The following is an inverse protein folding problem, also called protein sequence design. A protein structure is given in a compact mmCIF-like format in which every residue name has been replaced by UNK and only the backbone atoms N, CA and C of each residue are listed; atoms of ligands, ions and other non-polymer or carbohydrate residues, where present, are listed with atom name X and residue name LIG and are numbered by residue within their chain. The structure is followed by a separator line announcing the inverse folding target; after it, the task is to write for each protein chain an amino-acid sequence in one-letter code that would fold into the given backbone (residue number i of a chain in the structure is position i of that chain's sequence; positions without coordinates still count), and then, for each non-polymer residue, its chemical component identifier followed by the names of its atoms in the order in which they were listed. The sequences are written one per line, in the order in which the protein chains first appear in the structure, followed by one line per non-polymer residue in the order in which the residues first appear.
data_IF_522946683587
#
_entry.id   IF_522946683587
#
_cell.length_a   1.000
_cell.length_b   1.000
_cell.length_c   1.000
_cell.angle_alpha   90.00
_cell.angle_beta   90.00
_cell.angle_gamma   90.00
#
_symmetry.space_group_name_H-M   'P 1'
#
loop_
_entity.id
_entity.type
_entity.pdbx_description
1 polymer ?
#
# COMPACT_ATOMS: atom_id res chain seq x y z
N UNK A 1 15.01 15.04 41.66
CA UNK A 1 15.64 14.61 40.25
C UNK A 1 14.25 14.40 39.04
N UNK A 2 13.58 14.91 38.81
CA UNK A 2 13.00 14.61 37.56
C UNK A 2 14.22 14.13 36.49
N UNK A 3 13.96 12.99 36.11
CA UNK A 3 14.58 12.04 34.98
C UNK A 3 13.29 12.43 33.86
N UNK A 4 13.50 13.77 33.09
CA UNK A 4 12.77 14.04 32.26
C UNK A 4 13.18 12.44 31.26
N UNK A 5 11.62 11.74 30.68
CA UNK A 5 11.74 10.91 29.95
C UNK A 5 12.15 10.97 28.54
N UNK A 6 12.52 11.85 28.27
CA UNK A 6 12.96 12.20 26.88
C UNK A 6 14.39 12.41 26.67
N UNK A 7 15.39 12.29 27.77
CA UNK A 7 16.52 12.51 27.21
C UNK A 7 17.23 11.22 27.04
N UNK A 8 17.50 10.38 25.89
CA UNK A 8 17.94 9.42 26.09
C UNK A 8 19.14 8.92 26.52
N UNK A 9 20.20 10.22 25.89
CA UNK A 9 21.80 10.25 26.40
C UNK A 9 22.08 11.67 26.98
N UNK A 10 23.16 11.64 27.89
CA UNK A 10 23.77 12.79 28.84
C UNK A 10 25.08 12.53 28.78
N UNK A 11 25.66 13.31 28.41
CA UNK A 11 27.14 13.59 28.78
C UNK A 11 27.88 14.80 28.54
N UNK A 12 29.52 14.82 29.04
CA UNK A 12 30.13 15.94 28.98
C UNK A 12 31.03 15.55 27.68
N UNK A 13 31.32 16.94 26.74
CA UNK A 13 31.70 16.95 26.27
C UNK A 13 33.66 16.50 26.38
N UNK A 14 34.44 15.88 25.57
CA UNK A 14 35.99 15.31 26.32
C UNK A 14 36.51 16.61 26.10
N UNK A 15 37.82 16.21 26.45
CA UNK A 15 38.96 17.36 26.42
C UNK A 15 39.49 17.76 25.11
N UNK A 16 39.12 16.59 24.21
CA UNK A 16 38.88 16.76 22.47
C UNK A 16 38.32 17.62 22.07
N UNK A 17 37.40 17.81 22.10
CA UNK A 17 36.35 18.81 21.51
C UNK A 17 35.16 17.45 21.45
N UNK A 18 35.18 16.17 21.52
CA UNK A 18 34.17 15.47 20.46
C UNK A 18 33.56 14.64 21.10
N UNK A 19 32.40 14.71 20.85
CA UNK A 19 30.80 13.82 21.38
C UNK A 19 30.35 12.58 20.53
N UNK A 20 30.71 11.32 21.67
CA UNK A 20 30.47 9.93 20.73
C UNK A 20 29.11 9.42 22.01
N UNK A 21 28.67 8.38 22.00
CA UNK A 21 27.33 8.22 21.62
C UNK A 21 27.21 7.35 21.10
N UNK A 22 26.65 6.05 21.47
CA UNK A 22 25.70 4.83 20.76
C UNK A 22 24.02 5.27 20.54
N UNK A 23 24.11 5.11 19.16
CA UNK A 23 22.73 4.97 18.86
C UNK A 23 21.55 4.40 19.15
N UNK A 24 20.44 4.31 19.85
CA UNK A 24 19.58 3.22 20.58
C UNK A 24 17.79 3.25 19.75
N UNK A 25 17.41 2.57 20.15
CA UNK A 25 16.31 2.31 19.60
C UNK A 25 15.38 2.70 20.44
N UNK A 26 15.64 3.97 21.05
CA UNK A 26 14.71 5.05 21.73
C UNK A 26 14.99 5.94 21.07
N UNK A 27 15.87 6.40 20.02
CA UNK A 27 16.22 7.49 19.37
C UNK A 27 15.64 7.55 17.84
N UNK A 28 14.93 6.35 17.56
CA UNK A 28 13.96 6.25 16.17
C UNK A 28 12.68 6.89 16.58
N UNK A 29 12.67 7.84 15.47
CA UNK A 29 13.24 8.18 13.81
C UNK A 29 13.49 9.35 14.51
N UNK A 30 13.65 10.19 15.18
CA UNK A 30 14.44 11.74 14.93
C UNK A 30 15.22 11.46 16.48
N UNK A 31 16.31 12.55 16.57
CA UNK A 31 16.34 12.75 17.95
C UNK A 31 17.41 14.21 17.77
N UNK A 32 16.90 15.00 18.98
CA UNK A 32 17.82 16.40 19.36
C UNK A 32 19.03 16.43 20.26
N UNK A 33 20.41 16.47 19.57
CA UNK A 33 20.89 16.58 20.48
C UNK A 33 21.99 17.98 20.65
N UNK A 34 21.31 18.42 22.16
CA UNK A 34 21.52 19.65 22.91
C UNK A 34 22.73 19.86 22.91
N UNK A 35 23.89 20.73 22.91
CA UNK A 35 24.91 20.86 23.23
C UNK A 35 24.43 22.28 23.79
N UNK A 36 25.30 23.05 25.41
CA UNK A 36 25.00 23.84 25.98
C UNK A 36 26.21 24.29 26.39
N UNK A 37 27.27 25.98 26.79
CA UNK A 37 27.86 26.10 27.72
C UNK A 37 27.79 26.44 28.73
N UNK A 38 28.03 26.73 29.66
CA UNK A 38 27.95 27.31 31.22
C UNK A 38 28.80 27.95 31.80
N UNK A 39 29.56 28.27 30.72
CA UNK A 39 30.79 29.25 31.36
C UNK A 39 30.24 31.16 31.23
N UNK A 40 29.53 31.38 31.92
CA UNK A 40 29.16 32.56 31.91
C UNK A 40 27.69 33.20 31.32
N UNK A 41 27.32 33.40 29.84
CA UNK A 41 26.76 33.47 29.41
C UNK A 41 26.33 32.07 28.52
N UNK A 42 24.96 31.76 28.56
CA UNK A 42 24.58 30.37 28.37
C UNK A 42 23.93 30.27 27.11
N UNK A 43 25.18 29.48 26.01
CA UNK A 43 24.95 29.52 24.51
C UNK A 43 24.10 28.21 25.22
N UNK A 44 23.72 27.80 24.03
CA UNK A 44 22.85 26.65 23.78
C UNK A 44 22.98 26.38 21.70
N UNK A 45 23.29 25.29 21.28
CA UNK A 45 22.98 25.03 19.92
C UNK A 45 22.63 23.69 19.77
N UNK A 46 21.44 23.56 19.09
CA UNK A 46 21.05 22.02 18.70
C UNK A 46 20.60 21.52 17.66
N UNK A 47 21.17 20.95 17.17
CA UNK A 47 21.23 19.88 15.86
C UNK A 47 20.32 17.84 16.05
N UNK A 48 19.00 18.65 15.00
CA UNK A 48 17.75 17.54 14.74
C UNK A 48 18.81 16.65 13.56
N UNK A 49 19.04 14.88 14.29
CA UNK A 49 19.85 14.05 13.20
C UNK A 49 18.03 12.63 13.58
N UNK A 50 18.52 12.21 11.94
CA UNK A 50 17.31 11.28 12.09
C UNK A 50 17.94 10.03 12.24
N UNK A 51 17.18 8.92 13.12
CA UNK A 51 17.96 7.36 13.48
C UNK A 51 16.76 6.41 12.29
N UNK A 52 17.59 5.49 11.58
CA UNK A 52 17.05 4.96 10.60
C UNK A 52 16.76 3.52 11.59
N UNK A 53 15.22 3.00 11.68
CA UNK A 53 15.19 1.93 12.32
C UNK A 53 15.91 0.52 11.82
N UNK A 54 16.81 0.06 12.46
CA UNK A 54 17.04 -1.44 12.01
C UNK A 54 15.90 -2.44 12.05
N UNK A 55 15.63 -2.59 11.11
CA UNK A 55 14.83 -3.81 10.28
C UNK A 55 15.38 -5.10 10.74
N UNK A 56 14.94 -6.59 11.26
CA UNK A 56 15.54 -7.61 11.20
C UNK A 56 14.77 -8.50 10.63
N UNK A 57 13.46 -8.34 9.96
CA UNK A 57 11.88 -8.93 9.35
C UNK A 57 13.35 -9.11 8.05
N UNK A 58 12.83 -10.25 7.53
CA UNK A 58 13.37 -11.47 6.23
C UNK A 58 12.48 -12.59 6.18
N UNK A 59 12.54 -12.54 4.16
CA UNK A 59 11.02 -13.47 3.87
C UNK A 59 11.96 -13.81 3.20
N UNK A 60 11.97 -15.77 3.37
CA UNK A 60 12.29 -16.36 2.15
C UNK A 60 11.28 -17.39 1.72
N UNK A 61 11.84 -17.97 0.53
CA UNK A 61 10.90 -18.98 -0.33
C UNK A 61 11.44 -20.11 -0.61
N UNK A 62 10.81 -21.38 -0.75
CA UNK A 62 11.67 -22.23 -1.14
C UNK A 62 12.06 -22.59 -2.42
N UNK A 63 11.18 -21.77 -3.63
CA UNK A 63 11.62 -21.80 -4.97
C UNK A 63 11.07 -20.29 -5.40
N UNK A 64 11.81 -19.97 -6.50
CA UNK A 64 11.75 -18.99 -7.02
C UNK A 64 11.19 -19.12 -8.75
N UNK A 65 10.86 -20.55 -8.97
CA UNK A 65 10.74 -20.92 -10.19
C UNK A 65 9.42 -21.89 -9.67
N UNK A 66 8.14 -21.60 -10.01
CA UNK A 66 7.01 -22.56 -9.65
C UNK A 66 5.63 -22.81 -11.04
N UNK A 67 5.32 -23.97 -10.80
CA UNK A 67 4.35 -23.97 -11.78
C UNK A 67 2.94 -23.83 -11.23
N UNK A 68 2.10 -23.15 -12.19
CA UNK A 68 0.95 -23.07 -11.76
C UNK A 68 0.25 -23.85 -10.76
N UNK A 69 -0.67 -23.37 -9.93
CA UNK A 69 -1.38 -24.57 -8.70
C UNK A 69 -0.36 -25.01 -7.81
N UNK A 70 0.94 -25.00 -8.14
CA UNK A 70 2.03 -25.72 -7.35
C UNK A 70 1.78 -25.57 -5.76
N UNK A 71 2.42 -26.12 -5.02
CA UNK A 71 2.74 -25.29 -3.26
C UNK A 71 4.13 -24.99 -2.98
N UNK A 72 3.52 -23.66 -2.63
CA UNK A 72 5.01 -22.55 -2.43
C UNK A 72 5.21 -22.58 -0.97
N UNK A 73 6.41 -22.98 -0.59
CA UNK A 73 6.80 -22.60 1.42
C UNK A 73 7.37 -21.51 1.27
N UNK A 74 6.81 -20.73 2.46
CA UNK A 74 7.11 -19.39 2.60
C UNK A 74 7.73 -19.23 4.47
N UNK A 75 9.32 -18.98 4.33
CA UNK A 75 9.44 -18.57 5.75
C UNK A 75 9.64 -17.46 6.16
N UNK A 76 8.79 -17.21 7.68
CA UNK A 76 8.83 -15.64 7.48
C UNK A 76 10.10 -15.50 9.02
N UNK A 77 10.81 -14.68 9.18
CA UNK A 77 11.36 -14.50 10.17
C UNK A 77 11.73 -12.57 10.67
N UNK A 78 11.07 -12.49 11.98
CA UNK A 78 10.89 -11.18 12.49
C UNK A 78 11.19 -11.72 13.90
N UNK A 79 10.58 -10.35 14.91
CA UNK A 79 10.71 -10.72 16.25
C UNK A 79 9.83 -11.28 17.10
N UNK A 80 10.07 -12.01 17.81
CA UNK A 80 9.34 -12.66 18.75
C UNK A 80 7.44 -12.09 18.69
N UNK A 81 6.61 -12.38 18.90
CA UNK A 81 5.09 -12.04 19.25
C UNK A 81 5.07 -10.65 18.17
N UNK A 82 5.54 -10.58 17.03
CA UNK A 82 4.96 -9.67 16.05
C UNK A 82 4.46 -9.97 14.91
N UNK A 83 3.43 -9.06 14.71
CA UNK A 83 2.53 -9.28 13.90
C UNK A 83 2.49 -8.94 12.22
N UNK A 84 2.98 -10.00 11.89
CA UNK A 84 3.54 -10.43 9.82
C UNK A 84 2.57 -9.80 9.22
N UNK A 85 2.35 -9.45 8.14
CA UNK A 85 2.05 -9.17 7.24
C UNK A 85 2.04 -9.57 6.01
N UNK A 86 1.59 -11.06 5.53
CA UNK A 86 2.25 -11.34 3.82
C UNK A 86 1.30 -11.07 3.01
N UNK A 87 1.92 -10.52 1.74
CA UNK A 87 1.33 -9.74 0.86
C UNK A 87 2.34 -10.84 -0.11
N UNK A 88 1.61 -10.97 -1.41
CA UNK A 88 1.34 -11.50 -2.89
C UNK A 88 1.17 -10.78 -4.10
N UNK A 89 1.96 -10.18 -4.03
CA UNK A 89 0.77 -8.77 -5.68
C UNK A 89 1.52 -9.36 -6.86
N UNK A 90 0.60 -9.39 -8.00
CA UNK A 90 1.61 -9.19 -9.78
C UNK A 90 2.43 -8.31 -9.67
N UNK A 91 2.77 -8.85 -10.48
CA UNK A 91 4.01 -7.63 -11.34
C UNK A 91 4.22 -6.49 -11.28
N UNK A 92 2.54 -6.47 -12.52
CA UNK A 92 2.21 -5.82 -13.13
C UNK A 92 1.18 -4.45 -12.02
N UNK A 93 1.02 -4.84 -10.83
CA UNK A 93 0.74 -3.73 -9.77
C UNK A 93 1.66 -3.57 -8.75
N UNK A 94 2.78 -4.24 -8.92
CA UNK A 94 3.96 -3.84 -8.36
C UNK A 94 4.37 -2.36 -8.03
N UNK A 95 4.36 -2.16 -9.05
CA UNK A 95 4.64 -0.41 -9.19
C UNK A 95 3.70 0.95 -8.54
N UNK A 96 2.49 0.08 -9.10
CA UNK A 96 1.48 0.91 -8.34
C UNK A 96 1.24 1.21 -6.60
N UNK A 97 1.68 -0.28 -6.20
CA UNK A 97 1.38 -0.45 -4.85
C UNK A 97 2.85 0.18 -4.35
N UNK A 98 4.21 -0.12 -4.87
CA UNK A 98 5.25 0.86 -4.44
C UNK A 98 5.22 2.23 -4.53
N UNK A 99 4.30 2.66 -5.13
CA UNK A 99 4.35 4.27 -5.39
C UNK A 99 3.51 4.91 -4.27
N UNK A 100 2.02 4.15 -4.18
CA UNK A 100 1.43 4.44 -2.74
C UNK A 100 2.12 3.93 -1.43
N UNK A 101 2.88 2.74 -1.45
CA UNK A 101 3.89 2.47 -0.05
C UNK A 101 4.73 4.13 0.06
N UNK A 102 5.21 3.84 -1.06
CA UNK A 102 6.24 5.24 -0.39
C UNK A 102 5.90 6.63 -0.06
N UNK A 103 4.58 6.67 -0.19
CA UNK A 103 3.96 8.07 0.47
C UNK A 103 3.44 8.03 1.82
N UNK A 104 4.00 6.29 2.33
CA UNK A 104 3.81 6.24 3.60
C UNK A 104 5.22 6.96 4.86
N UNK A 105 5.96 7.09 3.69
CA UNK A 105 6.85 8.69 4.63
C UNK A 105 6.18 9.70 3.97
N UNK A 106 4.65 10.03 4.69
CA UNK A 106 4.00 10.97 4.42
C UNK A 106 4.79 12.06 4.98
N UNK A 107 4.99 13.29 4.77
CA UNK A 107 5.65 14.50 5.09
C UNK A 107 4.58 14.84 6.17
N UNK A 108 3.93 14.16 6.97
CA UNK A 108 3.89 14.92 8.22
C UNK A 108 4.88 15.92 8.94
N UNK A 109 4.66 16.55 9.31
CA UNK A 109 5.71 17.49 10.46
C UNK A 109 4.95 16.61 11.51
N UNK A 110 6.04 15.73 12.14
CA UNK A 110 5.69 15.24 13.57
C UNK A 110 5.84 16.16 14.39
N UNK A 111 5.08 17.35 15.11
CA UNK A 111 4.90 18.46 15.37
C UNK A 111 4.86 18.09 17.35
N UNK A 112 4.50 17.00 17.65
CA UNK A 112 4.46 15.62 18.80
C UNK A 112 5.61 16.45 19.54
N UNK A 113 6.78 16.83 18.95
CA UNK A 113 7.50 17.40 20.05
C UNK A 113 8.05 18.83 20.23
N UNK A 114 7.19 19.38 19.82
CA UNK A 114 5.98 21.18 19.88
C UNK A 114 5.51 20.77 20.83
N UNK A 115 4.28 19.73 21.22
CA UNK A 115 3.03 19.66 22.17
C UNK A 115 4.07 19.34 23.84
N UNK A 116 4.95 18.64 23.57
CA UNK A 116 5.13 17.91 24.97
C UNK A 116 6.47 19.01 25.62
N UNK A 117 6.97 20.31 24.67
CA UNK A 117 8.20 20.94 25.40
C UNK A 117 7.15 22.36 24.71
N UNK A 118 6.52 22.73 25.58
CA UNK A 118 5.41 24.06 25.78
C UNK A 118 6.59 25.25 26.03
N UNK A 119 8.30 24.43 26.36
CA UNK A 119 8.95 25.33 26.38
C UNK A 119 10.02 25.86 25.36
N UNK A 120 9.97 25.31 24.12
CA UNK A 120 11.15 25.46 23.65
C UNK A 120 10.35 25.36 21.96
N UNK A 121 9.73 26.32 21.39
CA UNK A 121 9.05 26.34 20.35
C UNK A 121 10.44 26.44 19.04
N UNK A 122 11.30 25.16 18.78
CA UNK A 122 12.32 25.53 17.53
C UNK A 122 11.52 25.71 16.11
N UNK A 123 11.44 27.27 16.18
CA UNK A 123 10.87 27.89 15.02
C UNK A 123 11.96 27.18 14.00
N UNK A 124 13.09 27.13 14.34
CA UNK A 124 14.83 26.91 13.19
C UNK A 124 14.42 26.10 12.34
N UNK A 125 14.16 24.81 12.84
CA UNK A 125 14.04 23.45 11.80
C UNK A 125 13.19 23.78 11.02
N UNK A 126 11.82 24.41 10.77
CA UNK A 126 10.96 24.79 10.47
C UNK A 126 11.00 25.48 9.44
N UNK A 127 11.17 25.30 8.38
CA UNK A 127 10.70 25.83 6.54
C UNK A 127 9.09 26.46 7.26
N UNK A 128 8.83 27.39 7.94
CA UNK A 128 7.38 28.20 8.56
C UNK A 128 6.79 28.24 7.12
N UNK A 129 7.43 28.63 5.93
CA UNK A 129 7.01 29.15 4.48
C UNK A 129 6.64 27.88 3.80
N UNK A 130 7.16 26.68 4.07
CA UNK A 130 6.77 25.37 3.00
C UNK A 130 6.44 24.55 4.40
N UNK A 131 6.09 24.73 5.33
CA UNK A 131 4.96 24.11 5.92
C UNK A 131 3.88 24.76 5.84
N UNK A 132 3.46 25.91 5.88
CA UNK A 132 2.21 26.79 5.65
C UNK A 132 1.67 26.38 4.39
N UNK A 133 2.51 26.08 2.72
CA UNK A 133 2.17 25.42 1.94
C UNK A 133 1.63 24.45 1.43
N UNK A 134 2.47 23.38 2.34
CA UNK A 134 2.02 21.95 2.04
C UNK A 134 0.66 21.86 3.61
N UNK A 135 0.40 22.46 3.96
CA UNK A 135 -0.68 22.67 5.05
C UNK A 135 -1.99 23.15 4.35
N UNK A 136 -1.75 24.29 3.83
CA UNK A 136 -2.73 25.02 3.03
C UNK A 136 -3.46 24.30 1.75
N UNK A 137 -2.46 23.38 1.26
CA UNK A 137 -2.48 22.66 0.05
C UNK A 137 -3.72 21.61 0.42
N UNK A 138 -3.32 20.72 1.35
CA UNK A 138 -3.90 19.46 1.88
C UNK A 138 -5.28 20.15 2.55
N UNK A 139 -5.37 20.92 3.30
CA UNK A 139 -6.77 21.63 3.69
C UNK A 139 -7.29 21.98 2.89
N UNK A 140 -6.99 22.77 1.60
CA UNK A 140 -7.58 23.12 0.59
C UNK A 140 -8.31 21.86 -0.02
N UNK A 141 -7.41 20.21 -0.45
CA UNK A 141 -8.14 19.74 -0.88
C UNK A 141 -9.19 19.11 -0.57
N UNK A 142 -8.99 18.80 1.26
CA UNK A 142 -9.87 18.43 2.16
C UNK A 142 -11.40 19.09 2.09
N UNK A 143 -10.93 20.16 2.13
CA UNK A 143 -12.44 21.56 1.98
C UNK A 143 -13.32 21.20 0.68
N UNK A 144 -12.62 20.71 -0.27
CA UNK A 144 -13.70 20.62 -1.62
C UNK A 144 -14.04 19.17 -1.44
N UNK A 145 -13.20 18.36 -1.10
CA UNK A 145 -14.08 16.98 -0.99
C UNK A 145 -15.30 17.04 0.41
N UNK A 146 -14.62 17.70 1.65
CA UNK A 146 -15.70 17.82 2.06
C UNK A 146 -17.42 18.05 1.70
N UNK A 147 -17.07 19.20 0.97
CA UNK A 147 -18.03 19.93 0.36
C UNK A 147 -19.14 19.11 -0.77
N UNK A 148 -17.97 18.16 -1.54
CA UNK A 148 -18.94 17.33 -2.62
C UNK A 148 -19.56 15.66 -1.89
N UNK A 149 -19.11 15.35 -0.45
CA UNK A 149 -19.51 14.45 0.63
C UNK A 149 -20.89 14.80 1.05
N UNK A 150 -20.54 16.09 1.66
CA UNK A 150 -21.40 16.69 2.97
C UNK A 150 -22.65 17.49 2.26
N UNK A 151 -22.19 17.99 0.97
CA UNK A 151 -23.49 19.12 0.27
C UNK A 151 -23.27 20.27 0.98
N UNK A 152 -22.67 20.80 1.88
CA UNK A 152 -22.36 21.69 2.93
C UNK A 152 -21.65 21.78 3.62
N UNK A 153 -20.74 23.54 3.84
CA UNK A 153 -19.58 23.52 4.55
C UNK A 153 -19.89 23.03 5.51
N UNK A 154 -19.10 22.72 7.20
CA UNK A 154 -19.66 23.05 8.54
C UNK A 154 -19.18 24.28 8.83
N UNK A 155 -19.91 24.60 10.00
CA UNK A 155 -19.22 25.90 10.70
C UNK A 155 -17.92 25.07 11.56
N UNK A 156 -17.19 25.38 11.68
CA UNK A 156 -15.51 25.72 12.47
C UNK A 156 -15.26 26.31 13.16
N UNK A 157 -14.94 26.51 14.49
CA UNK A 157 -14.81 27.51 15.43
C UNK A 157 -13.32 27.46 15.68
N UNK A 158 -12.98 28.34 15.99
CA UNK A 158 -11.45 28.88 16.10
C UNK A 158 -10.63 27.95 17.19
N UNK A 159 -9.64 27.37 17.02
CA UNK A 159 -8.87 26.83 18.56
C UNK A 159 -8.01 27.15 18.66
N UNK A 160 -7.22 26.92 20.09
CA UNK A 160 -5.87 27.56 20.61
C UNK A 160 -4.73 27.30 19.49
N UNK A 161 -4.86 26.32 19.05
CA UNK A 161 -3.60 26.24 18.12
C UNK A 161 -3.45 26.90 17.00
N UNK A 162 -2.36 27.46 16.60
CA UNK A 162 -2.01 28.44 15.18
C UNK A 162 -1.94 27.72 14.32
N UNK A 163 -1.39 26.45 14.00
CA UNK A 163 -1.12 25.93 12.51
C UNK A 163 -2.85 24.88 12.31
N UNK A 164 -3.37 24.57 13.04
CA UNK A 164 -4.92 24.10 13.35
C UNK A 164 -5.61 24.97 12.54
N UNK A 165 -5.83 26.29 12.95
CA UNK A 165 -6.68 27.47 12.24
C UNK A 165 -6.04 28.39 11.64
N UNK A 166 -4.94 28.04 10.75
CA UNK A 166 -4.03 27.94 9.23
C UNK A 166 -4.81 27.05 8.41
N UNK A 167 -4.67 25.85 8.29
CA UNK A 167 -5.61 24.84 7.79
C UNK A 167 -6.77 25.00 8.31
N UNK A 168 -7.30 25.30 9.00
CA UNK A 168 -9.09 25.76 8.96
C UNK A 168 -9.62 26.53 7.97
N UNK A 169 -8.46 28.05 8.17
CA UNK A 169 -8.80 29.00 7.31
C UNK A 169 -9.03 28.34 5.92
N UNK A 170 -7.94 27.81 5.17
CA UNK A 170 -7.59 26.98 3.76
C UNK A 170 -8.97 26.32 3.16
N UNK A 171 -8.72 25.24 4.41
CA UNK A 171 -10.36 23.92 4.28
C UNK A 171 -11.55 24.98 4.22
N UNK A 172 -11.89 26.03 4.98
CA UNK A 172 -13.43 26.95 4.54
C UNK A 172 -13.50 27.43 3.75
N UNK A 173 -11.90 28.08 3.35
CA UNK A 173 -11.65 29.22 2.04
C UNK A 173 -12.73 28.69 0.97
N UNK A 174 -11.52 27.18 0.48
CA UNK A 174 -11.74 26.24 -0.65
C UNK A 174 -13.52 25.42 -0.77
N UNK A 175 -14.04 25.24 0.86
CA UNK A 175 -15.55 24.82 0.64
C UNK A 175 -16.30 26.24 0.23
N UNK A 176 -16.19 26.92 0.69
CA UNK A 176 -17.19 28.41 0.60
C UNK A 176 -16.73 28.94 -1.25
N UNK A 177 -15.66 28.47 -1.30
CA UNK A 177 -15.59 29.01 -2.77
C UNK A 177 -16.12 28.28 -4.10
N UNK A 178 -16.59 27.12 -3.71
CA UNK A 178 -17.22 26.32 -4.33
C UNK A 178 -18.75 26.21 -3.86
N UNK A 179 -19.25 26.64 -3.19
CA UNK A 179 -20.27 26.83 -2.58
C UNK A 179 -21.27 28.47 -3.38
N UNK A 180 -20.42 28.79 -3.53
CA UNK A 180 -20.92 29.93 -4.04
C UNK A 180 -20.97 30.49 -5.89
N UNK A 181 -20.07 29.03 -6.65
CA UNK A 181 -20.39 28.96 -8.31
C UNK A 181 -21.41 28.02 -8.28
N UNK A 182 -22.95 29.08 -8.34
CA UNK A 182 -23.90 28.29 -9.19
C UNK A 182 -23.82 27.41 -10.56
N UNK A 183 -24.12 26.10 -10.48
CA UNK A 183 -24.27 24.92 -11.12
C UNK A 183 -24.28 25.49 -12.66
N UNK A 184 -23.10 25.27 -13.36
CA UNK A 184 -22.74 25.22 -14.34
C UNK A 184 -21.73 23.56 -14.44
N UNK A 185 -22.79 22.60 -14.96
CA UNK A 185 -22.15 21.17 -14.52
C UNK A 185 -20.91 21.25 -15.89
N UNK A 186 -19.24 21.63 -15.57
CA UNK A 186 -18.48 21.55 -16.00
C UNK A 186 -18.02 19.96 -16.92
N UNK A 187 -18.45 19.42 -17.75
CA UNK A 187 -18.28 18.01 -17.92
C UNK A 187 -16.64 18.81 -18.72
N UNK A 188 -15.51 18.55 -18.24
CA UNK A 188 -14.32 18.70 -18.78
C UNK A 188 -14.52 18.42 -20.17
N UNK A 189 -14.44 19.09 -21.22
CA UNK A 189 -14.59 19.28 -22.74
C UNK A 189 -13.04 19.12 -23.24
N UNK A 190 -12.50 17.70 -23.38
CA UNK A 190 -11.28 17.40 -23.44
C UNK A 190 -10.62 18.42 -25.06
N UNK A 191 -11.40 18.69 -25.97
CA UNK A 191 -11.28 19.19 -27.46
C UNK A 191 -10.82 21.30 -27.48
N UNK A 192 -11.86 21.27 -26.30
CA UNK A 192 -11.37 22.98 -26.38
C UNK A 192 -10.45 23.71 -24.84
N UNK A 193 -10.29 22.94 -24.11
CA UNK A 193 -9.31 23.51 -22.88
C UNK A 193 -9.73 24.60 -21.65
N UNK A 194 -10.98 24.60 -22.32
CA UNK A 194 -12.03 25.74 -21.62
C UNK A 194 -12.59 25.05 -20.56
N UNK A 195 -12.17 24.66 -19.01
CA UNK A 195 -13.42 24.43 -18.09
C UNK A 195 -12.74 23.70 -17.10
N UNK A 196 -11.65 22.87 -17.38
CA UNK A 196 -10.58 22.88 -16.05
C UNK A 196 -10.00 23.93 -15.72
N UNK A 197 -10.08 24.95 -14.14
CA UNK A 197 -9.44 25.61 -14.13
C UNK A 197 -8.53 25.17 -13.81
N UNK A 198 -7.53 25.87 -14.76
CA UNK A 198 -5.85 25.68 -14.88
C UNK A 198 -5.39 27.16 -13.96
N UNK A 199 -5.50 26.82 -12.39
CA UNK A 199 -4.31 27.96 -11.81
C UNK A 199 -3.30 27.83 -12.20
N UNK A 200 -2.46 29.19 -12.41
CA UNK A 200 -1.35 29.48 -13.27
C UNK A 200 0.05 28.86 -12.73
N UNK A 201 -0.19 27.78 -11.93
CA UNK A 201 0.82 27.26 -11.15
C UNK A 201 1.14 26.17 -11.89
N UNK A 202 0.95 25.04 -12.57
CA UNK A 202 1.27 23.85 -13.12
C UNK A 202 0.93 22.51 -12.23
N UNK A 203 0.27 22.83 -11.46
CA UNK A 203 -0.17 21.57 -10.35
C UNK A 203 -1.39 20.92 -10.92
N UNK A 204 -1.23 19.49 -11.18
CA UNK A 204 -2.68 18.38 -11.80
C UNK A 204 -3.31 17.90 -10.89
N UNK A 205 -4.24 18.40 -10.93
CA UNK A 205 -5.36 18.19 -10.34
C UNK A 205 -5.82 16.47 -10.18
N UNK A 206 -5.09 15.63 -9.21
CA UNK A 206 -5.53 14.38 -9.10
C UNK A 206 -6.77 14.29 -8.20
N UNK A 207 -7.60 14.60 -9.46
CA UNK A 207 -8.91 13.51 -8.61
C UNK A 207 -8.63 12.22 -8.85
N UNK A 208 -8.39 11.50 -7.56
CA UNK A 208 -8.59 9.98 -7.21
C UNK A 208 -9.62 9.74 -6.83
N UNK A 209 -10.76 10.11 -7.60
CA UNK A 209 -12.17 9.44 -7.03
C UNK A 209 -12.12 7.63 -7.45
N UNK A 210 -11.19 6.73 -6.79
CA UNK A 210 -11.51 5.37 -6.51
C UNK A 210 -12.33 5.67 -5.09
N UNK A 211 -13.38 5.45 -5.09
CA UNK A 211 -14.27 5.00 -4.14
C UNK A 211 -13.90 3.21 -3.93
N UNK A 212 -12.63 2.79 -3.31
CA UNK A 212 -12.64 1.34 -3.00
C UNK A 212 -14.20 1.40 -2.02
N UNK A 213 -15.43 0.65 -2.32
CA UNK A 213 -16.63 0.02 -1.75
C UNK A 213 -15.75 -1.22 -0.97
N UNK A 214 -15.03 -0.77 0.34
CA UNK A 214 -15.21 -1.91 1.37
C UNK A 214 -16.12 -2.34 2.02
N UNK A 215 -17.28 -3.55 0.93
CA UNK A 215 -18.05 -3.81 1.73
C UNK A 215 -17.72 -4.67 2.94
N UNK A 216 -18.05 -3.90 3.67
CA UNK A 216 -17.75 -4.99 5.29
C UNK A 216 -18.25 -6.22 5.13
N UNK A 217 -16.92 -6.91 4.91
CA UNK A 217 -17.36 -8.64 5.30
C UNK A 217 -17.86 -8.14 6.79
N UNK A 218 -18.77 -8.21 7.04
CA UNK A 218 -19.38 -8.21 8.54
C UNK A 218 -19.25 -10.17 8.61
N UNK A 219 -18.28 -9.84 9.95
CA UNK A 219 -17.89 -11.45 10.31
C UNK A 219 -19.50 -12.17 11.08
N UNK A 220 -19.78 -12.45 10.25
CA UNK A 220 -21.12 -13.61 10.58
C UNK A 220 -20.70 -15.07 11.13
N UNK A 221 -20.06 -14.91 12.52
CA UNK A 221 -20.07 -16.30 12.99
C UNK A 221 -21.14 -16.80 12.75
N UNK A 222 -21.50 -17.93 12.12
CA UNK A 222 -22.50 -18.74 11.62
C UNK A 222 -21.90 -20.25 12.31
N UNK A 223 -23.31 -19.95 13.40
CA UNK A 223 -23.07 -21.61 13.69
C UNK A 223 -22.71 -23.04 12.77
N UNK A 224 -22.14 -23.98 13.19
CA UNK A 224 -21.74 -25.23 13.13
C UNK A 224 -22.93 -25.67 13.71
N UNK A 225 -24.14 -25.87 12.87
CA UNK A 225 -25.02 -27.31 13.13
C UNK A 225 -24.87 -28.52 12.16
N UNK A 226 -24.04 -29.00 12.68
CA UNK A 226 -24.42 -30.45 11.75
C UNK A 226 -25.63 -31.32 11.43
N UNK A 227 -26.23 -31.44 10.23
CA UNK A 227 -26.99 -31.92 9.62
C UNK A 227 -26.29 -33.66 9.06
N UNK A 228 -26.66 -34.82 9.45
CA UNK A 228 -26.44 -35.90 8.90
C UNK A 228 -26.82 -36.19 7.45
N UNK A 229 -26.13 -36.53 6.58
CA UNK A 229 -26.90 -37.63 5.63
C UNK A 229 -25.46 -38.38 5.02
N UNK A 230 -25.98 -39.41 5.83
CA UNK A 230 -24.84 -40.81 5.42
C UNK A 230 -25.10 -41.63 3.92
N UNK A 231 -24.87 -42.86 3.56
CA UNK A 231 -23.90 -42.78 2.13
C UNK A 231 -24.59 -43.29 0.94
N UNK A 232 -24.50 -42.79 -0.62
CA UNK A 232 -24.68 -43.58 -1.29
C UNK A 232 -23.42 -43.73 -2.47
N UNK A 233 -23.35 -44.92 -2.71
CA UNK A 233 -22.22 -45.70 -3.24
C UNK A 233 -22.30 -45.55 -4.94
N UNK A 234 -21.32 -45.48 -5.84
CA UNK A 234 -20.99 -45.85 -6.82
C UNK A 234 -21.12 -45.08 -8.06
N UNK A 235 -20.05 -44.34 -7.63
CA UNK A 235 -19.00 -43.80 -9.09
C UNK A 235 -17.85 -44.42 -9.40
N UNK A 236 -17.54 -45.40 -9.52
CA UNK A 236 -16.24 -46.17 -10.26
C UNK A 236 -16.51 -45.60 -11.69
N UNK A 237 -15.82 -44.22 -11.68
CA UNK A 237 -15.63 -43.65 -13.05
C UNK A 237 -14.28 -43.53 -13.29
N UNK A 238 -13.94 -43.59 -14.45
CA UNK A 238 -12.76 -43.81 -15.06
C UNK A 238 -12.19 -42.18 -14.94
N UNK A 239 -10.55 -42.89 -14.79
CA UNK A 239 -9.75 -41.68 -15.09
C UNK A 239 -9.78 -40.72 -16.36
N UNK A 240 -10.74 -39.57 -16.49
CA UNK A 240 -10.93 -38.62 -17.47
C UNK A 240 -9.80 -38.34 -17.17
N UNK A 241 -9.09 -37.97 -18.12
CA UNK A 241 -8.26 -36.87 -17.49
C UNK A 241 -8.72 -35.35 -19.10
N UNK A 242 -9.66 -35.07 -18.05
CA UNK A 242 -9.89 -34.19 -18.33
C UNK A 242 -9.50 -32.77 -18.31
N UNK A 243 -8.97 -31.70 -18.94
CA UNK A 243 -7.95 -31.21 -18.34
C UNK A 243 -8.72 -30.12 -17.56
N UNK A 244 -7.40 -29.63 -16.49
CA UNK A 244 -8.29 -28.67 -15.32
C UNK A 244 -8.02 -27.47 -16.13
N UNK A 245 -9.08 -26.76 -15.97
CA UNK A 245 -9.21 -25.45 -16.49
C UNK A 245 -8.98 -24.62 -15.27
N UNK A 246 -7.58 -23.59 -15.71
CA UNK A 246 -7.44 -22.41 -14.78
C UNK A 246 -8.45 -21.44 -14.98
N UNK A 247 -8.91 -20.73 -13.15
CA UNK A 247 -9.69 -20.16 -13.26
C UNK A 247 -9.56 -18.93 -12.02
N UNK A 248 -8.68 -19.42 -11.20
CA UNK A 248 -8.28 -18.26 -10.66
C UNK A 248 -6.77 -17.44 -10.91
N UNK A 249 -7.27 -16.26 -11.04
CA UNK A 249 -6.87 -14.95 -12.14
C UNK A 249 -6.61 -14.12 -11.37
N UNK A 250 -6.36 -13.71 -9.34
CA UNK A 250 -6.31 -12.21 -8.99
C UNK A 250 -5.10 -11.71 -9.74
N UNK A 251 -5.39 -10.19 -8.78
CA UNK A 251 -4.09 -8.95 -9.26
C UNK A 251 -3.63 -9.38 -7.78
N UNK A 252 -4.32 -9.27 -6.68
CA UNK A 252 -3.60 -9.65 -5.24
C UNK A 252 -4.35 -11.14 -4.72
N UNK A 253 -3.28 -12.07 -4.19
CA UNK A 253 -4.03 -13.32 -4.09
C UNK A 253 -3.58 -13.53 -2.29
N UNK A 254 -2.07 -13.22 -1.69
CA UNK A 254 -2.11 -12.90 -0.13
C UNK A 254 -2.41 -11.69 0.17
N UNK A 255 -2.90 -11.47 1.06
CA UNK A 255 -3.23 -9.84 2.06
C UNK A 255 -3.20 -10.98 3.28
N UNK A 256 -2.92 -11.64 4.04
CA UNK A 256 -2.97 -11.89 5.27
C UNK A 256 -2.00 -11.72 6.62
N UNK A 257 -2.67 -11.79 8.03
CA UNK A 257 -1.95 -11.20 8.80
C UNK A 257 -1.69 -12.91 9.84
N UNK A 258 -0.32 -12.99 10.42
CA UNK A 258 0.18 -14.05 11.52
C UNK A 258 0.93 -13.68 12.02
N UNK A 259 0.60 -14.06 13.86
CA UNK A 259 1.82 -13.91 14.38
C UNK A 259 2.76 -14.99 14.50
N UNK A 260 3.87 -14.60 14.79
CA UNK A 260 5.22 -15.28 14.48
C UNK A 260 5.19 -15.90 15.98
N UNK A 261 4.66 -15.44 16.93
CA UNK A 261 5.10 -16.29 18.23
C UNK A 261 5.88 -16.03 18.80
N UNK A 262 6.46 -16.80 20.01
CA UNK A 262 7.72 -17.18 21.03
C UNK A 262 9.10 -16.95 20.17
N UNK A 263 9.11 -17.79 19.53
CA UNK A 263 10.17 -17.81 18.24
C UNK A 263 10.60 -16.86 17.21
N UNK A 264 9.46 -16.08 17.00
CA UNK A 264 9.56 -14.83 16.02
C UNK A 264 9.75 -15.75 14.15
N UNK A 265 9.35 -16.81 13.74
CA UNK A 265 9.62 -17.80 12.98
C UNK A 265 8.03 -18.72 12.61
N UNK A 266 8.03 -18.18 11.39
CA UNK A 266 6.46 -18.87 10.87
C UNK A 266 7.26 -19.79 9.17
N UNK A 267 6.64 -20.30 9.47
CA UNK A 267 6.65 -21.22 8.13
C UNK A 267 5.19 -21.39 7.63
N UNK A 268 5.19 -21.33 6.22
CA UNK A 268 3.29 -21.43 5.58
C UNK A 268 3.48 -22.45 4.63
N UNK A 269 2.78 -23.26 3.96
CA UNK A 269 2.47 -23.87 2.45
C UNK A 269 1.50 -23.25 2.08
N UNK A 270 1.92 -22.51 0.83
CA UNK A 270 1.03 -21.68 0.63
C UNK A 270 0.30 -22.35 -1.30
N UNK A 271 -0.76 -22.30 -1.98
CA UNK A 271 -0.58 -22.85 -3.14
C UNK A 271 -0.77 -21.61 -3.90
N UNK A 272 -0.30 -21.51 -5.23
CA UNK A 272 0.19 -20.50 -5.90
C UNK A 272 -1.30 -20.15 -7.33
N UNK A 273 -1.47 -19.46 -7.57
CA UNK A 273 -2.41 -19.07 -8.47
C UNK A 273 -2.27 -19.45 -9.88
N UNK A 274 -3.32 -19.54 -10.40
CA UNK A 274 -3.40 -20.45 -11.88
C UNK A 274 -2.93 -19.43 -12.94
N UNK A 275 -2.40 -17.79 -12.63
CA UNK A 275 -1.92 -16.87 -13.09
C UNK A 275 -0.37 -16.86 -13.64
N UNK A 276 -0.31 -17.29 -14.86
CA UNK A 276 1.52 -17.32 -15.57
C UNK A 276 1.82 -16.11 -15.63
N UNK A 277 2.76 -15.47 -14.59
CA UNK A 277 3.40 -14.38 -14.09
C UNK A 277 4.11 -13.89 -13.41
N UNK A 278 5.03 -12.89 -13.00
CA UNK A 278 5.93 -12.64 -11.60
C UNK A 278 4.46 -12.27 -10.49
N UNK A 279 5.12 -12.71 -9.89
CA UNK A 279 4.44 -12.35 -8.23
C UNK A 279 5.58 -11.74 -7.13
N UNK A 280 5.24 -10.41 -7.02
CA UNK A 280 5.92 -9.76 -5.73
C UNK A 280 5.60 -10.21 -4.26
N UNK A 281 6.12 -10.86 -3.80
CA UNK A 281 6.35 -11.06 -2.43
C UNK A 281 6.89 -10.48 -1.19
N UNK A 282 6.28 -9.86 -0.70
CA UNK A 282 6.98 -9.35 0.93
C UNK A 282 6.33 -9.53 1.99
N UNK A 283 6.73 -9.54 3.00
CA UNK A 283 6.27 -9.54 4.70
C UNK A 283 6.37 -8.18 5.25
N UNK A 284 5.10 -7.40 5.65
CA UNK A 284 5.55 -6.47 6.79
C UNK A 284 5.11 -6.92 8.10
N UNK A 285 6.05 -6.58 9.11
CA UNK A 285 6.22 -7.13 10.77
C UNK A 285 6.16 -5.76 11.61
N UNK A 286 4.85 -5.65 12.55
CA UNK A 286 4.39 -4.82 13.57
C UNK A 286 4.96 -5.48 14.62
N UNK A 287 5.68 -5.14 15.96
CA UNK A 287 5.93 -5.63 17.19
C UNK A 287 5.22 -4.87 18.14
N UNK A 288 4.56 -5.58 19.20
CA UNK A 288 3.78 -4.37 20.50
C UNK A 288 4.98 -3.66 20.67
N UNK A 289 4.73 -2.26 20.64
CA UNK A 289 6.01 -1.18 21.65
C UNK A 289 6.45 -0.54 20.29
N UNK A 290 6.66 -1.11 19.41
CA UNK A 290 7.55 -0.60 18.35
C UNK A 290 6.82 0.48 17.87
N UNK A 291 7.21 1.54 17.47
CA UNK A 291 6.42 2.57 16.71
C UNK A 291 6.77 2.65 14.85
N UNK A 292 7.35 2.04 14.35
CA UNK A 292 7.56 1.17 13.03
C UNK A 292 7.28 -0.03 13.00
N UNK A 293 6.67 0.13 11.39
CA UNK A 293 6.51 -1.39 10.39
C UNK A 293 7.89 -1.91 9.86
N UNK A 294 8.21 -2.57 10.37
CA UNK A 294 9.40 -3.58 9.52
C UNK A 294 9.29 -4.41 8.43
N UNK A 295 9.41 -3.71 6.95
CA UNK A 295 9.45 -4.44 5.82
C UNK A 295 10.30 -5.33 5.37
N UNK A 296 10.13 -6.82 5.02
CA UNK A 296 11.00 -7.18 4.30
C UNK A 296 11.94 -6.97 2.91
N UNK A 297 12.77 -7.03 2.38
CA UNK A 297 12.81 -6.44 0.88
C UNK A 297 11.49 -7.92 -0.30
N UNK A 298 11.34 -7.49 -1.48
CA UNK A 298 9.94 -7.79 -2.13
C UNK A 298 11.07 -8.92 -2.57
N UNK A 299 10.24 -10.33 -2.36
CA UNK A 299 10.65 -11.15 -3.61
C UNK A 299 10.20 -11.97 -5.22
N UNK A 300 10.81 -11.77 -5.80
CA UNK A 300 9.89 -11.92 -7.09
C UNK A 300 9.94 -13.40 -7.07
N UNK A 301 8.87 -13.96 -7.65
CA UNK A 301 8.49 -15.86 -7.66
C UNK A 301 7.78 -15.98 -8.81
N UNK A 302 8.62 -16.48 -9.98
CA UNK A 302 7.69 -16.64 -11.66
C UNK A 302 7.24 -17.63 -11.50
N UNK A 303 5.53 -18.09 -11.99
CA UNK A 303 4.98 -19.06 -12.43
C UNK A 303 4.91 -19.10 -13.47
N UNK A 304 5.19 -20.85 -13.93
CA UNK A 304 5.47 -20.60 -15.91
C UNK A 304 4.68 -22.04 -15.33
N UNK A 305 4.05 -21.95 -16.79
CA UNK A 305 3.17 -23.37 -17.36
C UNK A 305 3.55 -23.74 -18.84
N UNK A 306 4.02 -24.51 -19.21
CA UNK A 306 5.05 -24.94 -20.76
C UNK A 306 3.69 -24.51 -22.03
N UNK A 307 2.64 -24.32 -21.90
CA UNK A 307 1.43 -25.18 -22.70
C UNK A 307 0.13 -23.57 -22.02
N UNK A 308 0.03 -22.58 -22.46
CA UNK A 308 -1.03 -21.81 -21.82
C UNK A 308 -1.72 -20.75 -22.54
N UNK A 309 -2.65 -20.37 -22.65
CA UNK A 309 -3.25 -19.36 -23.76
C UNK A 309 -3.62 -18.00 -22.70
N UNK A 310 -3.54 -17.26 -23.75
CA UNK A 310 -3.81 -15.91 -22.09
C UNK A 310 -5.31 -15.05 -23.80
N UNK A 311 -6.50 -14.51 -22.98
CA UNK A 311 -7.49 -13.90 -23.62
C UNK A 311 -7.69 -12.33 -23.38
N UNK A 312 -6.88 -11.67 -24.61
CA UNK A 312 -7.78 -10.04 -24.32
C UNK A 312 -9.00 -9.90 -24.75
N UNK A 313 -9.80 -8.86 -23.69
CA UNK A 313 -10.98 -9.64 -23.48
C UNK A 313 -11.58 -7.89 -22.76
N UNK A 314 -12.08 -6.86 -23.06
CA UNK A 314 -12.58 -6.04 -22.64
C UNK A 314 -13.38 -6.01 -21.30
N UNK A 315 -13.26 -5.03 -20.39
CA UNK A 315 -13.64 -5.35 -19.06
C UNK A 315 -15.23 -5.68 -19.07
N UNK A 316 -16.08 -4.66 -19.75
CA UNK A 316 -17.03 -4.69 -19.88
C UNK A 316 -17.74 -4.86 -21.33
N UNK A 317 -19.20 -5.48 -21.61
CA UNK A 317 -19.61 -5.80 -23.16
C UNK A 317 -20.75 -5.11 -22.51
N UNK A 318 -21.56 -4.48 -23.37
CA UNK A 318 -23.15 -4.20 -23.47
C UNK A 318 -23.92 -5.65 -24.43
N UNK A 319 -24.96 -5.53 -23.50
CA UNK A 319 -25.72 -7.05 -24.93
C UNK A 319 -25.88 -6.21 -25.95
N UNK A 320 -26.44 -7.26 -26.82
CA UNK A 320 -26.15 -7.67 -28.09
C UNK A 320 -25.12 -6.73 -28.62
N UNK A 321 -23.92 -6.38 -28.20
CA UNK A 321 -22.55 -5.86 -28.88
C UNK A 321 -21.72 -7.34 -29.18
N UNK A 322 -21.11 -6.81 -30.46
CA UNK A 322 -20.08 -7.80 -31.05
C UNK A 322 -19.11 -7.68 -30.63
N UNK A 323 -18.20 -8.38 -29.91
CA UNK A 323 -16.73 -8.17 -29.50
C UNK A 323 -15.87 -9.30 -30.00
N UNK A 324 -14.45 -9.33 -30.37
CA UNK A 324 -13.81 -9.73 -30.80
C UNK A 324 -13.03 -10.02 -29.75
N UNK A 325 -12.59 -11.05 -29.26
CA UNK A 325 -11.55 -11.43 -28.16
C UNK A 325 -10.32 -12.12 -28.97
N UNK A 326 -9.51 -11.22 -28.65
CA UNK A 326 -7.72 -12.23 -29.39
C UNK A 326 -7.52 -12.77 -28.10
N UNK A 327 -7.04 -14.23 -28.77
CA UNK A 327 -6.25 -15.46 -28.07
C UNK A 327 -4.82 -15.69 -28.89
N UNK A 328 -4.19 -15.23 -27.82
CA UNK A 328 -3.04 -15.68 -27.78
C UNK A 328 -2.17 -16.95 -27.37
N UNK A 329 -1.14 -18.13 -27.77
CA UNK A 329 -1.49 -19.49 -27.09
C UNK A 329 0.33 -19.10 -27.25
N UNK A 330 0.98 -19.38 -25.85
CA UNK A 330 2.16 -19.41 -26.03
C UNK A 330 2.76 -20.92 -25.43
N UNK A 331 3.54 -21.78 -26.14
CA UNK A 331 4.37 -23.03 -26.05
C UNK A 331 5.70 -22.87 -25.63
N UNK A 332 6.70 -23.48 -24.85
CA UNK A 332 7.66 -23.39 -24.77
C UNK A 332 8.56 -24.43 -25.88
N UNK A 333 7.55 -25.08 -26.38
CA UNK A 333 8.26 -26.28 -27.80
C UNK A 333 7.14 -25.88 -28.75
N UNK A 334 7.26 -25.78 -29.85
CA UNK A 334 6.08 -26.34 -30.98
C UNK A 334 6.43 -27.68 -31.54
N UNK A 335 5.93 -28.50 -31.48
CA UNK A 335 6.72 -29.55 -32.43
C UNK A 335 5.62 -29.31 -33.80
N UNK A 336 6.06 -29.72 -35.03
CA UNK A 336 5.86 -29.45 -36.36
C UNK A 336 3.93 -30.01 -36.37
N UNK A 337 3.71 -31.00 -35.13
CA UNK A 337 2.41 -31.33 -35.73
C UNK A 337 1.35 -30.70 -34.23
N UNK A 338 1.97 -30.24 -33.95
CA UNK A 338 1.31 -29.86 -32.69
C UNK A 338 -0.70 -29.24 -33.29
N UNK A 339 -1.58 -29.64 -33.12
CA UNK A 339 -2.78 -29.37 -33.24
C UNK A 339 -3.57 -28.77 -32.36
N UNK A 340 -4.18 -27.17 -32.01
CA UNK A 340 -4.79 -27.13 -31.30
C UNK A 340 -6.13 -26.78 -31.47
N UNK A 341 -6.90 -27.93 -30.40
CA UNK A 341 -8.04 -27.93 -30.97
C UNK A 341 -8.97 -27.06 -29.93
N UNK A 342 -9.63 -25.92 -29.90
CA UNK A 342 -10.67 -25.27 -29.27
C UNK A 342 -12.19 -25.67 -28.92
N UNK A 343 -12.35 -25.76 -27.53
CA UNK A 343 -14.04 -26.33 -27.33
C UNK A 343 -14.20 -25.25 -26.87
N UNK A 344 -15.55 -24.77 -27.47
CA UNK A 344 -16.36 -23.68 -26.75
C UNK A 344 -17.84 -23.79 -26.46
N UNK A 345 -17.78 -24.05 -24.64
CA UNK A 345 -18.55 -24.44 -24.10
C UNK A 345 -20.29 -24.10 -24.00
N UNK A 346 -20.35 -22.85 -24.28
CA UNK A 346 -21.29 -21.90 -24.68
C UNK A 346 -21.70 -21.17 -26.51
N UNK A 347 -22.70 -21.49 -26.94
CA UNK A 347 -22.93 -20.59 -28.26
C UNK A 347 -22.95 -19.08 -28.03
N UNK A 348 -22.13 -18.04 -27.70
CA UNK A 348 -22.22 -17.00 -29.03
C UNK A 348 -20.78 -16.01 -29.12
N UNK A 349 -19.97 -16.73 -28.74
CA UNK A 349 -18.58 -15.75 -29.32
C UNK A 349 -18.11 -16.67 -30.62
N UNK A 350 -17.73 -15.22 -31.54
CA UNK A 350 -16.78 -15.43 -32.74
C UNK A 350 -15.74 -15.18 -32.38
N UNK A 351 -14.60 -16.07 -32.03
CA UNK A 351 -13.24 -15.79 -31.54
C UNK A 351 -12.40 -15.94 -32.65
N UNK A 352 -11.15 -14.79 -32.52
CA UNK A 352 -10.55 -14.91 -33.70
C UNK A 352 -8.83 -15.05 -33.50
N UNK A 353 -8.45 -16.12 -33.57
CA UNK A 353 -6.94 -16.51 -32.93
C UNK A 353 -6.04 -15.15 -33.74
N UNK A 354 -5.25 -14.54 -33.25
CA UNK A 354 -4.70 -13.50 -33.96
C UNK A 354 -3.18 -14.03 -34.09
N UNK A 355 -2.70 -15.21 -33.16
CA UNK A 355 -0.81 -14.72 -32.95
C UNK A 355 -0.48 -16.32 -32.14
N UNK A 356 0.51 -16.95 -33.05
CA UNK A 356 0.82 -18.02 -31.92
C UNK A 356 2.19 -17.61 -31.72
N UNK A 357 2.47 -17.62 -30.59
CA UNK A 357 3.95 -16.96 -29.95
C UNK A 357 4.98 -18.43 -29.60
N UNK A 358 6.40 -18.37 -30.05
CA UNK A 358 7.26 -19.40 -28.95
C UNK A 358 7.73 -18.19 -28.22
N UNK A 359 7.66 -18.73 -27.14
CA UNK A 359 8.50 -17.99 -26.12
C UNK A 359 9.85 -18.45 -25.90
#
# INVERSE_FOLDING_TARGET
MFQDETIAEAGRVRDDGRIIFETTDVMVPYCALHVFSASGTVQIDTILFFVEPFCKNSLAVSKTLVKVSDNLTVAINGRFNSLALLSAVDIRMHELIQKYLSHSISKYWDLSMMERSLRTLFLGFIDSKNLKNEIEETCEEAGVLMLQHLKRCPNFMESSSAISNVCLRSFILACERLTSQTTTSKVCDRKTGHGCGIDRDGSTVKLASAQVQWKSISFLARNRTTLDDSPSALFRERTDLSPVIRQYFPEVWLFEDYNLGASGRLNLTIRVPDTVTQWSVQSSAWTPGDLVICRSAPLIISTQQKLYMTVDLAQHVYINESVTARVSIFAEKIEKDMTVNFKKERKEFKTFISDLHLL
#
